data_IF_354767526342
#
_entry.id   IF_354767526342
#
_cell.length_a   1.000
_cell.length_b   1.000
_cell.length_c   1.000
_cell.angle_alpha   90.00
_cell.angle_beta   90.00
_cell.angle_gamma   90.00
#
_symmetry.space_group_name_H-M   'P 1'
#
loop_
_entity.id
_entity.type
_entity.pdbx_description
1 polymer ?
#
# COMPACT_ATOMS: atom_id res chain seq x y z
N UNK A 1 13.31 0.71 -10.85
CA UNK A 1 13.06 -0.79 -11.10
C UNK A 1 11.21 -0.66 -11.25
N UNK A 2 11.44 -1.53 -12.49
CA UNK A 2 9.56 -1.38 -13.24
C UNK A 2 9.06 -3.10 -12.86
N UNK A 3 8.10 -2.71 -12.22
CA UNK A 3 6.97 -4.04 -11.56
C UNK A 3 6.31 -4.30 -12.38
N UNK A 4 5.83 -5.82 -12.92
CA UNK A 4 5.20 -5.92 -13.60
C UNK A 4 3.88 -6.91 -12.45
N UNK A 5 2.57 -7.24 -13.23
CA UNK A 5 1.80 -7.63 -12.59
C UNK A 5 2.22 -8.96 -11.93
N UNK A 6 2.59 -9.99 -13.02
CA UNK A 6 3.03 -10.90 -12.34
C UNK A 6 4.03 -11.29 -11.14
N UNK A 7 5.19 -10.12 -11.10
CA UNK A 7 5.99 -9.56 -10.16
C UNK A 7 5.30 -9.09 -8.83
N UNK A 8 4.49 -8.30 -8.80
CA UNK A 8 3.52 -7.78 -7.66
C UNK A 8 2.85 -8.55 -7.43
N UNK A 9 2.20 -10.08 -7.85
CA UNK A 9 1.36 -10.89 -7.60
C UNK A 9 1.82 -11.90 -6.74
N UNK A 10 3.38 -11.99 -6.88
CA UNK A 10 4.46 -12.80 -6.02
C UNK A 10 4.11 -12.25 -4.65
N UNK A 11 4.73 -10.86 -4.97
CA UNK A 11 5.43 -10.05 -3.66
C UNK A 11 3.62 -9.79 -2.69
N UNK A 12 2.71 -9.88 -3.23
CA UNK A 12 1.46 -10.30 -2.42
C UNK A 12 1.36 -11.23 -1.48
N UNK A 13 1.56 -12.18 -1.90
CA UNK A 13 1.57 -13.71 -2.14
C UNK A 13 3.01 -13.71 -0.95
N UNK A 14 3.83 -13.21 -1.20
CA UNK A 14 5.01 -13.48 -0.18
C UNK A 14 4.71 -12.66 1.08
N UNK A 15 4.26 -11.36 1.29
CA UNK A 15 4.05 -10.49 2.16
C UNK A 15 2.31 -11.49 2.86
N UNK A 16 1.44 -11.75 2.32
CA UNK A 16 -0.17 -12.45 2.80
C UNK A 16 0.82 -13.54 3.84
N UNK A 17 1.77 -14.31 3.19
CA UNK A 17 2.72 -14.94 4.06
C UNK A 17 2.83 -14.98 5.05
N UNK A 18 4.21 -14.16 4.95
CA UNK A 18 4.63 -13.26 6.15
C UNK A 18 3.81 -12.98 7.05
N UNK A 19 2.61 -12.06 6.89
CA UNK A 19 1.57 -11.57 8.35
C UNK A 19 1.29 -13.08 9.13
N UNK A 20 0.46 -14.30 7.88
CA UNK A 20 0.00 -15.54 8.00
C UNK A 20 0.71 -16.19 9.67
N UNK A 21 1.98 -16.02 9.69
CA UNK A 21 3.32 -16.59 10.42
C UNK A 21 3.15 -16.65 11.87
N UNK A 22 2.91 -15.04 11.85
CA UNK A 22 2.96 -13.76 13.25
C UNK A 22 1.83 -13.02 13.50
N UNK A 23 0.75 -12.85 12.72
CA UNK A 23 -0.45 -12.08 12.96
C UNK A 23 -1.45 -12.89 12.33
N UNK A 24 -2.95 -12.95 13.29
CA UNK A 24 -4.52 -12.80 12.89
C UNK A 24 -5.23 -11.95 12.70
N UNK A 25 -4.99 -11.14 11.80
CA UNK A 25 -6.13 -9.85 11.65
C UNK A 25 -7.25 -10.46 11.29
N UNK A 26 -8.61 -9.76 11.83
CA UNK A 26 -9.40 -9.79 11.67
C UNK A 26 -10.47 -9.15 10.19
N UNK A 27 -9.84 -8.02 9.96
CA UNK A 27 -9.80 -7.16 8.46
C UNK A 27 -8.63 -6.47 8.28
N UNK A 28 -8.67 -6.33 7.26
CA UNK A 28 -7.37 -5.76 6.08
C UNK A 28 -7.67 -4.56 5.86
N UNK A 29 -7.16 -3.90 6.50
CA UNK A 29 -7.96 -1.96 5.82
C UNK A 29 -6.25 -1.59 4.77
N UNK A 30 -6.70 -1.49 3.56
CA UNK A 30 -6.02 -0.79 2.30
C UNK A 30 -6.18 0.96 2.58
N UNK A 31 -5.17 1.45 2.44
CA UNK A 31 -4.85 3.07 2.56
C UNK A 31 -5.61 3.15 0.69
N UNK A 32 -5.94 3.67 0.12
CA UNK A 32 -6.43 3.95 -1.02
C UNK A 32 -5.89 5.60 -1.31
N UNK A 33 -5.44 5.36 -2.46
CA UNK A 33 -5.90 4.67 -3.46
C UNK A 33 -4.57 3.33 -3.94
N UNK A 34 -3.53 3.27 -3.90
CA UNK A 34 -2.57 2.07 -4.43
C UNK A 34 -2.48 1.48 -3.52
N UNK A 35 -2.77 1.53 -1.63
CA UNK A 35 -2.96 0.79 -1.09
C UNK A 35 -4.17 -0.72 -1.17
N UNK A 36 -4.98 -0.38 -1.73
CA UNK A 36 -6.35 -1.00 -1.83
C UNK A 36 -6.11 -2.41 -2.53
N UNK A 37 -4.66 -2.30 -3.23
CA UNK A 37 -4.54 -3.20 -4.77
C UNK A 37 -4.07 -4.38 -3.30
N UNK A 38 -2.99 -4.08 -3.41
CA UNK A 38 -2.29 -5.14 -2.35
C UNK A 38 -3.13 -5.89 -0.88
N UNK A 39 -3.62 -4.74 -0.29
CA UNK A 39 -4.64 -4.74 0.83
C UNK A 39 -5.85 -5.92 0.12
N UNK A 40 -6.55 -5.75 -1.00
CA UNK A 40 -7.34 -6.47 -1.24
C UNK A 40 -7.08 -8.08 -1.72
N UNK A 41 -5.76 -8.17 -2.45
CA UNK A 41 -5.08 -9.36 -2.45
C UNK A 41 -4.62 -10.23 -1.33
N UNK A 42 -4.37 -9.60 -0.59
CA UNK A 42 -3.53 -9.78 0.65
C UNK A 42 -5.17 -10.50 1.83
N UNK A 43 -5.81 -9.99 2.25
CA UNK A 43 -7.41 -10.37 2.57
C UNK A 43 -8.02 -11.08 2.00
N UNK A 44 -8.15 -11.59 0.12
CA UNK A 44 -8.15 -12.41 -0.50
C UNK A 44 -7.06 -13.71 -0.10
N UNK A 45 -6.10 -13.73 0.05
CA UNK A 45 -5.65 -14.63 0.33
C UNK A 45 -5.55 -15.59 2.18
N UNK A 46 -5.46 -14.51 2.81
CA UNK A 46 -5.81 -14.65 4.70
C UNK A 46 -7.71 -14.80 4.46
N UNK A 47 -7.97 -14.64 3.41
CA UNK A 47 -9.79 -15.15 4.17
C UNK A 47 -10.34 -14.34 4.64
N UNK A 48 -9.91 -13.01 4.96
CA UNK A 48 -10.63 -12.22 5.95
C UNK A 48 -11.22 -11.02 5.50
N UNK A 49 -12.31 -9.79 6.08
CA UNK A 49 -12.58 -9.24 5.67
C UNK A 49 -11.46 -8.07 4.94
N UNK A 50 -12.38 -7.34 4.11
CA UNK A 50 -11.51 -6.15 3.72
C UNK A 50 -12.46 -4.77 4.06
N UNK A 51 -11.92 -3.34 4.06
CA UNK A 51 -12.19 -2.23 3.96
C UNK A 51 -10.98 -1.73 3.64
N UNK A 52 -11.49 -0.66 3.22
CA UNK A 52 -10.42 1.04 2.94
C UNK A 52 -10.49 2.15 3.62
N UNK A 53 -9.73 2.87 3.40
CA UNK A 53 -9.78 4.19 3.92
C UNK A 53 -8.76 5.09 2.74
N UNK A 54 -8.81 6.14 2.89
CA UNK A 54 -8.41 7.41 2.03
C UNK A 54 -7.81 8.21 2.45
N UNK A 55 -6.15 8.46 1.82
CA UNK A 55 -5.98 9.48 1.93
C UNK A 55 -4.99 10.41 0.92
N UNK A 56 -4.37 11.78 0.53
CA UNK A 56 -3.88 12.09 -0.40
C UNK A 56 -3.04 12.74 -0.33
N UNK A 57 -2.33 13.11 -1.11
CA UNK A 57 -1.07 14.36 -0.99
C UNK A 57 -1.55 15.17 -1.97
N UNK A 58 -1.60 16.27 -2.07
CA UNK A 58 -1.70 17.50 -3.23
C UNK A 58 -0.67 17.39 -4.08
N UNK A 59 0.64 17.70 -3.14
CA UNK A 59 2.09 17.46 -4.25
C UNK A 59 2.52 16.90 -3.69
N UNK A 60 3.81 16.27 -4.84
CA UNK A 60 4.78 15.54 -4.12
C UNK A 60 5.89 15.99 -3.25
N UNK A 61 6.07 15.09 -2.20
CA UNK A 61 6.66 15.36 -0.61
C UNK A 61 6.26 16.35 0.31
N UNK A 62 4.42 16.66 0.03
CA UNK A 62 3.52 17.25 1.18
C UNK A 62 3.54 16.27 2.02
N UNK A 63 2.94 16.37 3.02
CA UNK A 63 1.93 15.65 4.33
C UNK A 63 1.17 14.99 3.55
N UNK A 64 0.78 13.97 3.42
CA UNK A 64 -0.84 13.36 3.90
C UNK A 64 -2.19 14.10 3.98
N UNK A 65 -3.01 13.62 3.67
CA UNK A 65 -4.18 14.40 4.24
C UNK A 65 -5.47 13.70 4.35
N UNK A 66 -6.14 13.42 5.58
CA UNK A 66 -7.72 12.55 5.30
C UNK A 66 -8.43 12.87 4.27
N UNK A 67 -8.60 12.30 3.48
CA UNK A 67 -10.37 12.20 2.66
C UNK A 67 -11.35 11.08 3.09
N UNK A 68 -11.08 10.20 3.42
CA UNK A 68 -12.11 9.31 3.74
C UNK A 68 -11.58 8.35 4.99
N UNK A 69 -12.36 8.64 6.19
CA UNK A 69 -11.85 7.90 7.20
C UNK A 69 -11.99 6.42 7.62
N UNK A 70 -11.49 5.12 8.46
CA UNK A 70 -11.28 4.09 8.53
C UNK A 70 -12.98 3.83 9.02
N UNK A 71 -13.71 2.61 8.41
CA UNK A 71 -15.14 2.69 8.96
C UNK A 71 -15.06 2.01 10.38
N UNK A 72 -16.31 2.15 11.11
CA UNK A 72 -16.83 1.71 12.43
C UNK A 72 -16.25 0.44 12.36
N UNK A 73 -16.82 -0.40 11.59
CA UNK A 73 -16.23 -1.85 11.41
C UNK A 73 -14.72 -2.46 11.99
N UNK A 74 -13.85 -1.57 11.94
CA UNK A 74 -12.33 -2.12 12.79
C UNK A 74 -12.63 -1.66 14.20
N UNK A 75 -13.50 -1.60 14.57
CA UNK A 75 -13.85 -0.93 16.29
C UNK A 75 -13.57 -2.54 17.32
N UNK A 76 -12.91 -2.63 17.79
CA UNK A 76 -12.27 -3.90 18.89
C UNK A 76 -11.88 -5.04 17.99
N UNK A 77 -11.45 -4.62 16.88
CA UNK A 77 -10.95 -6.12 15.80
C UNK A 77 -9.47 -5.92 15.46
N UNK A 78 -8.91 -7.02 15.58
CA UNK A 78 -7.00 -6.94 14.88
C UNK A 78 -7.14 -6.76 13.86
N UNK A 79 -6.38 -5.54 13.27
CA UNK A 79 -6.62 -4.58 11.87
C UNK A 79 -5.14 -4.82 11.27
N UNK A 80 -5.17 -5.21 10.47
CA UNK A 80 -4.07 -5.41 9.09
C UNK A 80 -3.98 -3.96 8.24
N UNK A 81 -3.28 -3.01 8.38
CA UNK A 81 -3.14 -1.77 7.65
C UNK A 81 -1.96 -2.13 6.84
N UNK A 82 -2.70 -1.88 5.31
CA UNK A 82 -1.72 -2.30 4.12
C UNK A 82 -1.49 -0.94 2.90
N UNK A 83 -0.77 -0.88 2.61
CA UNK A 83 0.03 0.28 1.59
C UNK A 83 0.65 -0.59 0.57
N UNK A 84 1.10 0.12 -0.15
CA UNK A 84 1.82 -0.61 -1.61
C UNK A 84 3.19 -0.08 -1.22
N UNK A 85 3.61 0.97 -1.01
CA UNK A 85 4.87 1.64 -0.78
C UNK A 85 4.65 2.44 0.51
N UNK A 86 6.38 2.31 1.19
CA UNK A 86 6.97 2.86 2.54
C UNK A 86 7.96 3.49 2.64
N UNK A 87 8.24 5.07 2.32
CA UNK A 87 9.69 5.46 2.40
C UNK A 87 9.65 6.27 3.89
N UNK A 88 8.90 7.04 4.12
CA UNK A 88 9.01 8.57 5.49
C UNK A 88 8.01 7.48 6.39
N UNK A 89 7.18 6.67 6.14
CA UNK A 89 6.36 6.37 6.95
C UNK A 89 5.23 7.24 7.36
N UNK A 90 5.13 8.77 6.76
CA UNK A 90 4.06 9.58 6.82
C UNK A 90 2.41 9.48 6.84
N UNK A 91 2.32 8.74 5.46
CA UNK A 91 0.97 8.12 5.30
C UNK A 91 0.53 6.83 6.11
N UNK A 92 1.77 5.98 6.74
CA UNK A 92 1.16 4.98 7.62
C UNK A 92 1.31 4.87 9.25
N UNK A 93 1.97 6.45 9.67
CA UNK A 93 1.50 7.00 10.73
C UNK A 93 0.31 8.03 10.67
N UNK A 94 0.08 8.53 9.79
CA UNK A 94 -1.33 9.62 9.64
C UNK A 94 -2.58 8.10 9.63
N UNK A 95 -2.40 7.35 8.85
CA UNK A 95 -3.39 6.04 8.88
C UNK A 95 -3.40 5.58 10.25
N UNK A 96 -2.70 5.10 11.06
CA UNK A 96 -2.44 4.73 12.12
C UNK A 96 -3.32 5.12 13.64
N UNK A 97 -3.28 7.07 13.09
CA UNK A 97 -3.65 7.77 14.21
C UNK A 97 -4.93 7.54 14.09
N UNK A 98 -5.55 7.54 12.86
CA UNK A 98 -7.10 7.90 12.68
C UNK A 98 -7.73 6.40 12.76
N UNK A 99 -7.22 4.99 12.52
CA UNK A 99 -7.96 3.75 13.04
C UNK A 99 -7.56 3.89 14.54
N UNK A 100 -6.40 4.20 15.48
CA UNK A 100 -6.42 4.13 16.70
C UNK A 100 -7.56 5.29 17.15
N UNK A 101 -7.98 6.11 16.69
CA UNK A 101 -9.16 7.03 17.39
C UNK A 101 -10.55 5.61 17.25
N UNK A 102 -10.35 4.96 16.70
CA UNK A 102 -11.43 4.14 16.71
C UNK A 102 -11.68 3.09 17.29
N UNK A 103 -10.48 2.69 18.68
CA UNK A 103 -10.08 1.63 19.82
C UNK A 103 -10.29 0.51 19.04
N UNK A 104 -9.26 -0.20 17.84
CA UNK A 104 -9.13 -1.33 17.60
C UNK A 104 -8.86 -2.20 18.74
N UNK A 105 -8.52 -3.71 18.29
CA UNK A 105 -7.97 -4.57 19.73
C UNK A 105 -6.57 -4.45 18.95
N UNK A 106 -5.92 -4.14 18.17
CA UNK A 106 -4.85 -4.43 17.81
C UNK A 106 -4.16 -3.54 16.21
N UNK A 107 -3.56 -2.90 15.80
CA UNK A 107 -2.88 -2.84 14.78
C UNK A 107 -1.53 -2.90 14.27
N UNK A 108 -1.57 -3.68 13.10
CA UNK A 108 -0.17 -4.31 12.33
C UNK A 108 -0.30 -3.16 11.42
N UNK A 109 0.79 -2.80 10.59
CA UNK A 109 0.89 -2.34 9.52
C UNK A 109 1.80 -3.02 8.66
N UNK A 110 1.33 -3.66 7.13
CA UNK A 110 1.91 -4.11 5.83
C UNK A 110 1.96 -3.49 4.75
N UNK A 111 3.07 -3.29 4.36
CA UNK A 111 3.64 -3.22 2.77
C UNK A 111 4.02 -3.64 1.61
N UNK A 112 3.92 -3.69 0.15
CA UNK A 112 4.34 -4.77 -0.46
C UNK A 112 5.67 -4.24 -0.43
N UNK A 113 6.34 -3.14 -0.56
CA UNK A 113 7.51 -2.43 -1.03
C UNK A 113 8.09 -1.61 -0.04
N UNK A 114 9.06 -1.70 1.02
CA UNK A 114 9.91 -0.86 2.05
C UNK A 114 11.28 -0.06 1.06
N UNK A 115 10.88 1.52 0.84
CA UNK A 115 11.74 1.78 0.34
C UNK A 115 12.57 3.29 0.95
N UNK A 116 12.50 3.25 2.07
CA UNK A 116 12.92 3.77 3.12
C UNK A 116 13.20 3.32 4.67
N UNK A 117 13.72 4.48 5.52
CA UNK A 117 13.96 4.11 6.74
C UNK A 117 13.07 3.61 7.50
N UNK A 118 11.74 3.94 7.08
CA UNK A 118 10.43 3.60 8.08
C UNK A 118 10.49 2.17 7.92
N UNK A 119 9.84 1.46 9.26
CA UNK A 119 9.61 0.03 9.60
C UNK A 119 8.38 -0.09 9.80
N UNK A 120 7.92 -0.73 8.77
CA UNK A 120 6.48 -1.36 9.03
C UNK A 120 6.60 -2.34 9.72
N UNK A 121 5.44 -3.26 10.13
CA UNK A 121 5.69 -4.50 10.98
C UNK A 121 5.72 -5.66 9.97
N UNK A 122 5.57 -5.72 8.69
CA UNK A 122 5.26 -6.47 7.21
C UNK A 122 5.96 -5.87 6.24
N UNK A 123 6.88 -6.09 5.30
CA UNK A 123 6.78 -5.55 4.29
C UNK A 123 8.01 -7.04 3.46
N UNK A 124 7.28 -7.03 2.36
CA UNK A 124 7.43 -8.21 1.54
C UNK A 124 8.81 -8.30 0.40
N UNK A 125 9.52 -6.90 0.31
CA UNK A 125 10.27 -6.09 -0.80
C UNK A 125 10.84 -5.07 -0.18
N UNK A 126 11.93 -5.34 -0.07
CA UNK A 126 13.15 -3.65 0.39
C UNK A 126 14.06 -3.08 -0.87
N UNK A 127 13.58 -2.30 -1.37
CA UNK A 127 14.75 -1.89 -2.35
C UNK A 127 15.01 -0.50 -2.47
N UNK A 128 16.24 0.08 -2.48
CA UNK A 128 16.29 1.93 -2.87
C UNK A 128 16.41 2.26 -3.61
N UNK A 129 15.63 1.53 -4.49
CA UNK A 129 15.20 2.02 -5.95
C UNK A 129 13.74 2.28 -6.17
N UNK A 130 13.51 3.71 -6.90
CA UNK A 130 12.46 3.56 -7.45
C UNK A 130 11.39 2.94 -8.48
N UNK A 131 10.49 2.73 -7.76
CA UNK A 131 9.99 1.76 -8.34
C UNK A 131 8.46 2.49 -9.21
N UNK A 132 8.11 1.14 -10.11
CA UNK A 132 7.26 2.02 -10.87
C UNK A 132 6.60 1.10 -11.18
N UNK A 133 5.30 0.82 -10.48
CA UNK A 133 4.22 0.50 -10.37
C UNK A 133 3.41 -0.01 -11.74
N UNK A 134 2.70 -1.62 -11.71
CA UNK A 134 2.16 -1.58 -13.64
C UNK A 134 0.64 -0.88 -13.47
N UNK A 135 -0.25 -0.34 -12.32
CA UNK A 135 -1.28 0.53 -12.55
C UNK A 135 -0.54 2.13 -12.80
N UNK A 136 0.63 2.80 -12.19
CA UNK A 136 0.74 3.89 -12.47
C UNK A 136 1.90 4.28 -13.69
N UNK A 137 2.19 3.48 -14.69
CA UNK A 137 3.29 3.73 -15.47
C UNK A 137 2.77 4.22 -16.69
N UNK A 138 1.25 4.32 -16.94
CA UNK A 138 0.88 5.38 -18.28
C UNK A 138 -0.85 5.71 -17.73
N UNK A 139 -1.03 6.50 -18.40
CA UNK A 139 -2.27 7.33 -18.44
C UNK A 139 -2.90 7.64 -19.92
N UNK A 140 -4.09 7.78 -19.99
CA UNK A 140 -4.65 8.06 -21.21
C UNK A 140 -4.68 9.47 -21.65
N UNK A 141 -4.34 9.80 -23.24
CA UNK A 141 -3.91 10.85 -23.79
C UNK A 141 -5.16 10.99 -24.38
N UNK A 142 -5.98 11.56 -24.76
CA UNK A 142 -6.78 11.37 -25.86
C UNK A 142 -7.66 9.84 -26.32
N UNK A 143 -6.86 9.38 -26.79
CA UNK A 143 -7.85 7.57 -26.87
C UNK A 143 -6.14 6.72 -26.83
N UNK A 144 -5.49 7.05 -26.68
CA UNK A 144 -4.27 6.49 -26.79
C UNK A 144 -3.80 6.14 -25.05
N UNK A 145 -3.30 4.77 -24.78
CA UNK A 145 -2.00 4.75 -23.47
C UNK A 145 -0.56 5.70 -23.45
N UNK A 146 -0.36 6.17 -23.19
CA UNK A 146 0.79 6.92 -23.31
C UNK A 146 1.37 7.04 -21.90
N UNK A 147 2.64 6.34 -21.78
CA UNK A 147 4.21 6.20 -20.75
C UNK A 147 3.75 8.07 -19.69
N UNK A 148 3.11 7.74 -18.48
CA UNK A 148 3.36 8.63 -17.51
C UNK A 148 4.41 10.01 -18.06
N UNK A 149 4.44 11.05 -17.90
CA UNK A 149 5.70 11.98 -18.65
C UNK A 149 6.75 11.29 -17.60
N UNK A 150 6.52 12.04 -16.29
CA UNK A 150 7.99 11.42 -15.11
C UNK A 150 8.38 10.38 -14.70
N UNK A 151 7.95 9.22 -15.95
CA UNK A 151 9.13 8.16 -16.22
C UNK A 151 9.62 7.96 -17.37
N UNK A 152 9.61 8.76 -18.42
CA UNK A 152 10.16 8.97 -19.38
C UNK A 152 11.76 8.63 -19.22
N UNK A 153 12.50 9.02 -18.50
CA UNK A 153 14.12 9.04 -17.92
C UNK A 153 13.97 7.59 -17.78
N UNK A 154 13.37 7.13 -17.33
CA UNK A 154 13.69 5.75 -16.41
C UNK A 154 13.73 4.53 -17.65
N UNK A 155 13.27 4.50 -18.63
CA UNK A 155 12.91 4.18 -19.78
C UNK A 155 14.20 3.90 -20.95
N UNK A 156 14.44 5.43 -21.42
CA UNK A 156 15.39 5.96 -22.13
C UNK A 156 16.71 5.47 -21.92
N UNK A 157 16.81 5.05 -20.14
CA UNK A 157 18.44 4.53 -20.41
C UNK A 157 18.52 2.91 -19.61
N UNK A 158 17.79 2.19 -20.51
CA UNK A 158 17.45 1.17 -20.54
C UNK A 158 17.78 0.29 -22.14
N UNK A 159 18.41 1.09 -23.21
CA UNK A 159 18.13 0.35 -24.49
C UNK A 159 19.76 0.77 -24.96
#
# INVERSE_FOLDING_TARGET
MEVGWPFFGEVCRALALKVSREYDPEVVLGIAKPGVIPGVVVASILQRDFASMALTRREPGALPQLVAGPPASVRGRRVLLVDETCNSGDTLKLALNEVAALNPKEIRTAVSFRTGPYEPDFYAFETDKLILLPWDREIIEGDQLVLRPEYAHLIEGSR
#
